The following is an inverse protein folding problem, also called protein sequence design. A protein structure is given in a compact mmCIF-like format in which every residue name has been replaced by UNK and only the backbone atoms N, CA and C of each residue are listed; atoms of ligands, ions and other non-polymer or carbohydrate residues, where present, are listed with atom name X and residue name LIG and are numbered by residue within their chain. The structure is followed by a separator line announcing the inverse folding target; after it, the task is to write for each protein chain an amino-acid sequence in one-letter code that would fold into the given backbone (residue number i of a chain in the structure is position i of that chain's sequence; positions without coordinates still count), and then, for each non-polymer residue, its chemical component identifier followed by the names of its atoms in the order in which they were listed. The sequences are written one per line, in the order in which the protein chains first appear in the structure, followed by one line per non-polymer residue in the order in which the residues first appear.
data_IF_226782917057
#
_entry.id   IF_226782917057
#
_cell.length_a   1.000
_cell.length_b   1.000
_cell.length_c   1.000
_cell.angle_alpha   90.00
_cell.angle_beta   90.00
_cell.angle_gamma   90.00
#
_symmetry.space_group_name_H-M   'P 1'
#
loop_
_entity.id
_entity.type
_entity.pdbx_description
1 polymer ?
#
# COMPACT_ATOMS: atom_id res chain seq x y z
N UNK A 1 10.92 -25.72 26.76
CA UNK A 1 9.61 -26.06 26.49
C UNK A 1 8.84 -25.04 25.70
N UNK A 2 8.93 -24.29 24.96
CA UNK A 2 7.56 -24.18 24.19
C UNK A 2 8.40 -23.44 23.17
N UNK A 3 8.12 -23.71 21.08
CA UNK A 3 8.28 -23.52 20.48
C UNK A 3 8.08 -21.92 19.61
N UNK A 4 9.33 -21.74 19.21
CA UNK A 4 8.92 -20.44 18.19
C UNK A 4 9.34 -21.00 16.70
N UNK A 5 8.00 -21.27 16.15
CA UNK A 5 7.99 -21.27 14.55
C UNK A 5 7.63 -19.92 14.25
N UNK A 6 7.69 -19.65 12.90
CA UNK A 6 7.39 -19.00 11.58
C UNK A 6 8.81 -18.46 11.36
N UNK A 7 8.59 -18.21 10.15
CA UNK A 7 7.46 -18.11 8.81
C UNK A 7 8.72 -18.62 7.57
N UNK A 8 8.18 -18.76 6.60
CA UNK A 8 8.02 -19.27 5.35
C UNK A 8 8.87 -18.14 4.31
N UNK A 9 9.72 -18.14 3.63
CA UNK A 9 10.63 -17.59 2.83
C UNK A 9 9.77 -17.23 0.92
N UNK A 10 9.81 -15.44 1.20
CA UNK A 10 9.83 -15.00 -0.61
C UNK A 10 11.10 -13.96 -0.62
N UNK A 11 11.00 -13.60 -1.10
CA UNK A 11 12.41 -12.90 -2.04
C UNK A 11 12.91 -12.06 -1.02
N UNK A 12 14.09 -12.07 -0.37
CA UNK A 12 14.77 -11.12 0.17
C UNK A 12 15.14 -9.62 -0.24
N UNK A 13 14.75 -8.79 0.06
CA UNK A 13 15.53 -7.30 0.10
C UNK A 13 16.43 -7.86 1.43
N UNK A 14 18.39 -7.43 0.77
CA UNK A 14 19.15 -8.07 1.90
C UNK A 14 19.26 -7.04 2.69
N UNK A 15 19.70 -7.28 3.85
CA UNK A 15 19.62 -6.35 5.24
C UNK A 15 21.13 -5.81 4.88
N UNK A 16 21.48 -4.21 5.61
CA UNK A 16 22.49 -3.37 5.31
C UNK A 16 24.11 -4.16 5.51
N UNK A 17 24.84 -3.74 4.53
CA UNK A 17 26.01 -4.62 4.79
C UNK A 17 26.79 -3.58 5.04
N UNK A 18 28.55 -4.40 5.37
CA UNK A 18 29.61 -4.13 5.84
C UNK A 18 30.63 -4.32 4.47
N UNK A 19 31.08 -2.99 3.43
CA UNK A 19 32.44 -3.72 2.93
C UNK A 19 33.58 -3.59 3.48
N UNK A 20 34.26 -4.71 3.80
CA UNK A 20 35.75 -4.94 4.02
C UNK A 20 36.69 -4.77 2.66
N UNK A 21 37.35 -2.89 2.97
CA UNK A 21 38.22 -2.96 1.67
C UNK A 21 39.79 -2.39 2.16
N UNK A 22 40.25 -2.76 1.21
CA UNK A 22 41.92 -1.88 1.37
C UNK A 22 41.87 -0.54 0.62
N UNK A 23 40.79 -0.03 0.23
CA UNK A 23 40.52 0.97 -0.59
C UNK A 23 38.77 1.50 -0.63
N UNK A 24 38.69 2.43 -1.39
CA UNK A 24 37.79 3.28 -1.23
C UNK A 24 35.97 2.64 -1.90
N UNK A 25 35.56 2.48 -1.07
CA UNK A 25 33.78 2.26 -1.24
C UNK A 25 33.16 3.40 -1.16
N UNK A 26 32.44 3.88 -2.54
CA UNK A 26 30.85 4.31 -2.19
C UNK A 26 29.47 3.45 -2.27
N UNK A 27 29.19 3.63 -1.01
CA UNK A 27 27.50 2.78 -0.80
C UNK A 27 27.04 3.87 -1.41
N UNK A 28 26.12 4.32 -2.30
CA UNK A 28 24.93 5.25 -2.50
C UNK A 28 23.75 4.34 -1.89
N UNK A 29 23.77 5.20 -0.60
CA UNK A 29 22.01 4.75 -0.08
C UNK A 29 21.49 5.34 -0.87
N UNK A 30 20.62 5.44 -1.82
CA UNK A 30 19.34 6.15 -2.33
C UNK A 30 18.06 6.09 -1.57
N UNK A 31 17.82 6.89 -0.75
CA UNK A 31 16.55 7.39 -0.34
C UNK A 31 15.35 7.86 -1.39
N UNK A 32 14.40 6.71 -1.35
CA UNK A 32 13.37 6.56 -1.50
C UNK A 32 12.71 6.86 -3.08
N UNK A 33 11.41 6.14 -3.33
CA UNK A 33 10.22 5.11 -2.75
C UNK A 33 9.83 3.41 -3.15
N UNK A 34 9.07 2.96 -3.03
CA UNK A 34 9.55 1.77 -2.58
C UNK A 34 9.67 0.59 -4.04
N UNK A 35 10.51 0.34 -4.63
CA UNK A 35 10.81 -0.39 -5.56
C UNK A 35 11.68 -1.44 -4.83
N UNK A 36 11.83 -3.06 -5.20
CA UNK A 36 12.24 -3.64 -4.85
C UNK A 36 13.95 -3.37 -4.57
N UNK A 37 14.77 -3.68 -3.47
CA UNK A 37 15.38 -2.69 -3.03
C UNK A 37 16.93 -3.33 -3.53
N UNK A 38 17.07 -3.46 -4.91
CA UNK A 38 18.34 -4.14 -6.03
C UNK A 38 19.81 -3.43 -5.04
N UNK A 39 20.45 -4.52 -4.38
CA UNK A 39 21.95 -4.30 -4.06
C UNK A 39 23.17 -4.00 -5.59
N UNK A 40 23.16 -2.93 -4.97
CA UNK A 40 24.07 -1.66 -6.03
C UNK A 40 26.11 -2.05 -5.39
N UNK A 41 26.20 -2.63 -6.17
CA UNK A 41 28.39 -2.67 -6.08
C UNK A 41 29.01 -2.24 -7.44
N UNK A 42 30.21 -1.32 -7.33
CA UNK A 42 31.07 -0.84 -8.28
C UNK A 42 32.43 -1.00 -7.78
N UNK A 43 32.91 -2.03 -8.37
CA UNK A 43 34.44 -1.77 -8.48
C UNK A 43 35.28 -1.38 -9.12
N UNK A 44 35.89 -0.06 -8.93
CA UNK A 44 36.94 0.52 -9.70
C UNK A 44 38.44 0.41 -9.37
N UNK A 45 39.10 -0.28 -10.54
CA UNK A 45 40.34 -0.71 -10.44
C UNK A 45 41.72 -0.03 -10.04
N UNK A 46 42.24 -0.43 -9.06
CA UNK A 46 43.39 0.07 -8.26
C UNK A 46 44.29 -0.79 -8.96
N UNK A 47 45.57 -0.80 -9.18
CA UNK A 47 46.67 -1.33 -9.77
C UNK A 47 47.05 -2.39 -8.07
N UNK A 48 46.89 -4.12 -8.78
CA UNK A 48 47.61 -4.64 -7.74
C UNK A 48 46.47 -5.73 -6.83
N UNK A 49 46.40 -6.40 -6.69
CA UNK A 49 45.15 -7.90 -6.21
C UNK A 49 43.53 -7.38 -6.12
N UNK A 50 43.10 -8.70 -6.43
CA UNK A 50 41.93 -8.60 -6.64
C UNK A 50 40.76 -7.88 -5.64
N UNK A 51 39.89 -7.37 -6.42
CA UNK A 51 38.71 -6.63 -5.27
C UNK A 51 38.02 -7.66 -5.10
N UNK A 52 37.53 -7.51 -3.81
CA UNK A 52 36.30 -8.72 -3.53
C UNK A 52 35.09 -7.38 -2.33
N UNK A 53 33.70 -8.13 -2.67
CA UNK A 53 32.89 -7.69 -1.83
C UNK A 53 32.36 -8.90 -0.90
N UNK A 54 31.95 -9.10 0.21
CA UNK A 54 31.25 -10.30 1.22
C UNK A 54 30.22 -9.48 1.51
N UNK A 55 29.25 -10.06 1.08
CA UNK A 55 27.63 -9.83 1.68
C UNK A 55 27.13 -10.39 3.01
N UNK A 56 27.46 -9.54 4.07
CA UNK A 56 27.05 -10.24 5.22
C UNK A 56 26.09 -9.59 6.26
N UNK A 57 25.30 -10.36 7.22
CA UNK A 57 24.41 -8.96 8.30
C UNK A 57 25.91 -8.75 8.99
N UNK A 58 25.09 -7.54 9.27
CA UNK A 58 25.82 -6.11 10.27
C UNK A 58 26.52 -6.67 11.32
N UNK A 59 26.67 -7.71 11.59
CA UNK A 59 26.97 -8.29 12.91
C UNK A 59 27.82 -9.33 12.61
N UNK A 60 28.25 -9.22 11.40
CA UNK A 60 29.53 -10.61 10.72
C UNK A 60 28.73 -11.72 10.57
N UNK A 61 27.28 -11.86 11.02
CA UNK A 61 26.95 -12.80 10.76
C UNK A 61 26.65 -13.13 9.31
N UNK A 62 26.42 -15.08 9.00
CA UNK A 62 26.44 -15.83 7.62
C UNK A 62 25.15 -15.85 7.63
N UNK A 63 24.70 -15.57 6.29
CA UNK A 63 23.32 -14.88 5.86
C UNK A 63 22.47 -16.26 5.25
N UNK A 64 22.74 -17.06 4.58
CA UNK A 64 22.69 -18.20 3.70
C UNK A 64 22.99 -19.54 4.54
N UNK A 65 22.12 -20.31 4.82
CA UNK A 65 22.12 -21.81 4.99
C UNK A 65 22.07 -22.87 3.52
N UNK A 66 23.13 -23.27 3.43
CA UNK A 66 23.45 -23.93 2.33
C UNK A 66 23.52 -25.24 2.68
N UNK A 67 23.52 -26.10 2.14
CA UNK A 67 23.31 -27.80 2.12
C UNK A 67 24.16 -28.41 0.92
N UNK A 68 24.94 -29.02 1.69
CA UNK A 68 26.02 -30.08 0.55
C UNK A 68 25.23 -30.93 -0.52
N UNK A 69 25.68 -30.89 -1.58
CA UNK A 69 25.01 -30.93 -3.09
C UNK A 69 24.07 -30.62 -3.39
N UNK A 70 23.55 -29.49 -2.63
CA UNK A 70 22.74 -28.35 -3.74
C UNK A 70 23.07 -27.57 -4.41
N UNK A 71 22.64 -27.24 -5.68
CA UNK A 71 22.94 -26.04 -6.30
C UNK A 71 22.29 -24.81 -6.46
N UNK A 72 23.38 -23.34 -6.15
CA UNK A 72 22.42 -22.35 -6.12
C UNK A 72 22.28 -21.48 -7.16
N UNK A 73 21.41 -20.74 -7.82
CA UNK A 73 21.87 -19.65 -8.43
C UNK A 73 22.02 -18.46 -8.33
N UNK A 74 23.32 -17.96 -8.75
CA UNK A 74 23.48 -15.96 -8.05
C UNK A 74 23.62 -15.80 -9.32
N UNK A 75 22.46 -14.75 -9.58
CA UNK A 75 22.64 -13.74 -10.98
C UNK A 75 22.17 -12.42 -10.61
N UNK A 76 22.45 -12.00 -11.51
CA UNK A 76 22.71 -10.07 -11.69
C UNK A 76 22.98 -9.51 -13.09
N UNK A 77 21.92 -8.72 -13.17
CA UNK A 77 22.44 -7.39 -14.19
C UNK A 77 23.96 -6.85 -13.72
N UNK A 78 24.50 -7.26 -14.93
CA UNK A 78 25.95 -6.33 -14.95
C UNK A 78 26.14 -5.49 -16.13
N UNK A 79 27.08 -4.32 -15.68
CA UNK A 79 27.73 -3.53 -16.68
C UNK A 79 29.29 -3.32 -16.44
N UNK A 80 29.90 -3.05 -17.64
CA UNK A 80 31.42 -3.39 -17.52
C UNK A 80 31.45 -2.22 -18.34
N UNK A 81 33.06 -1.93 -18.01
CA UNK A 81 33.97 -1.24 -18.74
C UNK A 81 35.01 -1.45 -19.09
N UNK A 82 35.74 -2.81 -19.43
CA UNK A 82 36.67 -3.33 -19.43
C UNK A 82 36.91 -4.42 -20.55
N UNK A 83 38.02 -4.70 -21.01
CA UNK A 83 38.71 -5.32 -22.17
C UNK A 83 38.30 -7.03 -21.40
N UNK A 84 39.15 -7.30 -20.00
CA UNK A 84 38.63 -8.34 -19.66
C UNK A 84 38.92 -9.01 -18.07
N UNK A 85 38.11 -8.59 -17.00
CA UNK A 85 37.58 -8.97 -15.82
C UNK A 85 37.20 -10.26 -15.73
N UNK A 86 38.08 -11.18 -14.45
CA UNK A 86 37.58 -12.52 -13.77
C UNK A 86 36.66 -12.00 -12.81
N UNK A 87 35.53 -12.66 -12.77
CA UNK A 87 34.57 -12.07 -11.98
C UNK A 87 34.17 -13.51 -11.24
N UNK A 88 34.56 -13.50 -9.81
CA UNK A 88 34.26 -14.80 -9.16
C UNK A 88 32.84 -14.80 -8.23
N UNK A 89 32.09 -15.59 -8.09
CA UNK A 89 31.21 -15.51 -7.46
C UNK A 89 31.80 -17.38 -6.33
N UNK A 90 31.72 -16.85 -4.90
CA UNK A 90 31.44 -18.22 -4.20
C UNK A 90 30.73 -17.99 -2.97
N UNK A 91 30.50 -18.97 -2.42
CA UNK A 91 29.42 -18.80 -1.19
C UNK A 91 30.69 -19.16 -0.18
N UNK A 92 30.67 -18.73 1.20
CA UNK A 92 31.81 -19.03 1.94
C UNK A 92 31.75 -18.94 3.56
N UNK A 93 32.28 -19.91 3.80
CA UNK A 93 32.04 -20.45 5.48
C UNK A 93 33.26 -19.43 6.92
N UNK A 94 34.28 -19.16 6.01
CA UNK A 94 35.39 -18.02 6.30
C UNK A 94 36.17 -17.01 6.01
N UNK A 95 36.06 -16.25 7.09
CA UNK A 95 36.84 -14.49 6.28
C UNK A 95 37.92 -14.86 5.59
N UNK A 96 38.97 -15.96 6.30
CA UNK A 96 40.22 -16.51 6.18
C UNK A 96 40.38 -17.03 4.66
N UNK A 97 39.48 -17.67 3.87
CA UNK A 97 39.22 -18.72 2.62
C UNK A 97 39.62 -19.96 3.08
N UNK A 98 39.64 -20.00 4.19
CA UNK A 98 40.05 -22.13 4.45
C UNK A 98 38.50 -22.83 3.77
N UNK A 99 37.30 -22.58 3.48
CA UNK A 99 36.40 -23.62 3.16
C UNK A 99 34.91 -22.67 2.04
N UNK A 100 35.81 -22.63 0.61
CA UNK A 100 34.79 -22.49 -0.60
C UNK A 100 33.84 -23.54 -0.77
N UNK A 101 32.51 -23.35 -0.21
CA UNK A 101 31.44 -23.98 -0.55
C UNK A 101 31.61 -24.44 -2.07
N UNK A 102 32.03 -23.35 -3.25
CA UNK A 102 31.73 -23.57 -4.12
C UNK A 102 32.32 -22.38 -5.02
N UNK A 103 32.59 -22.67 -6.48
CA UNK A 103 33.25 -21.03 -6.88
C UNK A 103 32.88 -21.07 -8.52
N UNK A 104 32.21 -20.06 -9.12
CA UNK A 104 32.08 -19.39 -10.69
C UNK A 104 32.88 -18.56 -11.32
N UNK A 105 33.41 -19.10 -12.43
CA UNK A 105 34.36 -18.04 -12.86
C UNK A 105 33.63 -17.72 -14.01
N UNK A 106 33.59 -15.54 -14.53
CA UNK A 106 33.39 -15.36 -15.78
C UNK A 106 34.23 -14.48 -16.47
N UNK A 107 34.59 -14.66 -17.46
CA UNK A 107 35.28 -13.69 -18.00
C UNK A 107 34.25 -12.51 -18.71
N UNK A 108 34.24 -11.00 -18.39
CA UNK A 108 33.45 -10.45 -18.82
C UNK A 108 34.39 -9.51 -20.09
N UNK A 109 33.72 -9.55 -21.52
CA UNK A 109 34.37 -8.45 -22.14
C UNK A 109 33.75 -7.70 -23.07
N UNK A 110 34.25 -6.38 -23.28
CA UNK A 110 33.97 -5.13 -24.42
C UNK A 110 33.31 -4.35 -23.20
N UNK A 111 32.30 -3.58 -23.77
CA UNK A 111 31.43 -1.81 -23.22
C UNK A 111 30.20 -2.64 -23.68
N UNK A 112 29.98 -3.83 -23.12
CA UNK A 112 28.67 -4.54 -23.08
C UNK A 112 27.30 -3.23 -22.05
N UNK A 113 26.51 -3.43 -22.60
CA UNK A 113 25.66 -2.71 -21.74
C UNK A 113 24.50 -4.16 -21.45
N UNK A 114 24.47 -3.72 -20.41
CA UNK A 114 23.45 -4.75 -19.29
C UNK A 114 23.20 -6.26 -19.97
N UNK A 115 23.46 -7.54 -19.87
CA UNK A 115 23.07 -8.50 -19.56
C UNK A 115 22.91 -9.08 -18.29
N UNK A 116 21.80 -9.57 -18.28
CA UNK A 116 21.68 -10.99 -16.99
C UNK A 116 22.79 -11.89 -17.23
N UNK A 117 23.51 -12.11 -16.06
CA UNK A 117 24.34 -13.08 -16.22
C UNK A 117 23.71 -13.64 -14.80
N UNK A 118 24.17 -15.54 -14.62
CA UNK A 118 23.94 -16.02 -14.14
C UNK A 118 24.65 -17.40 -13.72
N UNK A 119 24.61 -17.83 -12.89
CA UNK A 119 26.26 -18.31 -12.30
C UNK A 119 25.44 -19.58 -11.04
N UNK A 120 25.97 -20.71 -11.92
CA UNK A 120 25.77 -21.75 -10.35
C UNK A 120 27.03 -21.85 -9.37
N UNK A 121 26.66 -22.27 -8.39
CA UNK A 121 27.51 -22.54 -7.70
C UNK A 121 26.84 -23.91 -6.62
N UNK A 122 27.51 -25.42 -6.72
CA UNK A 122 27.03 -26.49 -5.81
C UNK A 122 27.90 -26.05 -4.56
N UNK A 123 27.18 -26.45 -3.47
CA UNK A 123 27.65 -26.78 -2.54
C UNK A 123 28.45 -27.76 -2.12
N UNK A 124 29.67 -27.58 -1.09
CA UNK A 124 30.53 -28.82 -1.05
C UNK A 124 30.39 -29.51 0.57
N UNK A 125 29.39 -28.64 0.83
CA UNK A 125 29.61 -28.82 2.83
C UNK A 125 28.01 -28.27 2.72
N UNK A 126 27.57 -28.56 4.11
CA UNK A 126 26.48 -27.78 4.97
C UNK A 126 26.79 -27.01 5.90
N UNK A 127 26.23 -26.11 5.77
CA UNK A 127 26.58 -24.72 6.77
C UNK A 127 25.60 -23.09 6.33
N UNK A 128 26.06 -22.66 7.18
CA UNK A 128 25.56 -20.99 7.00
C UNK A 128 27.26 -20.50 6.24
N UNK A 129 26.93 -19.87 4.99
CA UNK A 129 27.48 -19.16 4.20
C UNK A 129 27.36 -17.63 3.98
N UNK A 130 28.15 -16.80 3.70
CA UNK A 130 28.30 -15.54 2.57
C UNK A 130 28.34 -15.44 1.26
N UNK A 131 27.64 -14.75 0.70
CA UNK A 131 27.82 -14.17 -0.50
C UNK A 131 29.35 -13.31 -0.81
N UNK A 132 30.65 -14.17 -1.58
CA UNK A 132 31.19 -12.99 -2.11
C UNK A 132 30.96 -12.77 -3.51
N UNK A 133 31.90 -11.89 -3.60
CA UNK A 133 31.81 -11.44 -5.54
C UNK A 133 33.07 -10.50 -5.19
N UNK A 134 34.07 -11.31 -5.87
CA UNK A 134 35.12 -10.86 -6.37
C UNK A 134 35.59 -10.30 -7.78
N UNK A 135 36.35 -9.33 -8.18
CA UNK A 135 36.55 -9.14 -9.38
C UNK A 135 38.00 -8.95 -9.55
N UNK A 136 38.75 -10.20 -10.49
CA UNK A 136 40.18 -9.92 -10.34
C UNK A 136 40.64 -9.33 -11.80
N UNK A 137 42.10 -9.30 -11.93
CA UNK A 137 42.56 -8.14 -13.38
C UNK A 137 42.10 -7.04 -13.92
N UNK A 138 40.94 -6.14 -12.71
CA UNK A 138 40.19 -5.01 -13.09
C UNK A 138 41.35 -4.09 -13.39
N UNK A 139 41.81 -2.71 -14.01
CA UNK A 139 42.42 -2.68 -14.77
C UNK A 139 42.13 -1.18 -14.01
N UNK A 140 43.20 0.20 -13.73
CA UNK A 140 42.81 1.46 -13.46
C UNK A 140 41.97 2.47 -14.52
N UNK A 141 41.00 2.89 -14.10
CA UNK A 141 39.93 3.11 -14.56
C UNK A 141 39.09 2.40 -15.58
N UNK A 142 39.03 0.84 -15.14
CA UNK A 142 37.92 0.06 -15.57
C UNK A 142 37.08 -0.28 -14.39
N UNK A 143 35.72 -0.43 -14.97
CA UNK A 143 34.41 -0.61 -13.51
C UNK A 143 33.68 -1.41 -13.67
N UNK A 144 33.44 -2.54 -12.99
CA UNK A 144 32.65 -3.59 -13.09
C UNK A 144 31.20 -2.96 -12.24
N UNK A 145 29.90 -3.20 -12.59
CA UNK A 145 28.57 -2.47 -12.11
C UNK A 145 27.71 -4.17 -11.95
N UNK A 146 27.39 -4.34 -10.92
CA UNK A 146 26.15 -5.21 -10.56
C UNK A 146 25.04 -4.56 -9.68
N UNK A 147 23.51 -4.88 -10.60
CA UNK A 147 22.87 -4.53 -9.96
C UNK A 147 21.49 -5.31 -10.08
N UNK A 148 20.83 -5.54 -8.71
CA UNK A 148 19.87 -6.94 -8.71
C UNK A 148 20.49 -7.98 -8.44
N UNK A 149 21.58 -8.00 -8.28
CA UNK A 149 22.26 -9.41 -7.34
C UNK A 149 21.28 -10.43 -6.77
N UNK A 150 21.12 -11.16 -6.54
CA UNK A 150 19.96 -12.10 -6.46
C UNK A 150 20.77 -13.85 -6.23
N UNK A 151 20.33 -14.76 -5.29
CA UNK A 151 20.42 -16.21 -5.03
C UNK A 151 19.46 -17.04 -4.76
N UNK A 152 19.46 -18.33 -5.34
CA UNK A 152 18.25 -18.81 -5.39
C UNK A 152 18.86 -20.26 -5.33
N UNK A 153 18.33 -21.22 -4.64
CA UNK A 153 18.82 -22.73 -4.98
C UNK A 153 17.61 -23.05 -6.26
N UNK A 154 18.65 -23.88 -6.96
CA UNK A 154 17.96 -24.29 -8.32
C UNK A 154 17.74 -25.58 -7.66
N UNK A 155 16.12 -25.90 -8.77
CA UNK A 155 15.43 -26.84 -8.74
C UNK A 155 15.60 -28.18 -10.14
N UNK A 156 16.29 -29.03 -9.11
CA UNK A 156 16.61 -30.01 -10.53
C UNK A 156 18.05 -29.39 -11.30
N UNK A 157 18.34 -29.79 -12.68
CA UNK A 157 19.18 -29.01 -13.22
C UNK A 157 19.33 -28.04 -13.97
N UNK A 158 18.56 -27.03 -13.20
CA UNK A 158 17.99 -25.69 -14.02
C UNK A 158 19.50 -25.19 -13.60
N UNK A 159 20.12 -24.28 -14.77
CA UNK A 159 20.82 -23.46 -14.94
C UNK A 159 20.77 -21.81 -14.89
N UNK A 160 19.57 -21.24 -15.58
CA UNK A 160 19.26 -20.08 -15.63
C UNK A 160 18.38 -20.03 -14.06
N UNK A 161 18.39 -18.70 -13.58
CA UNK A 161 17.86 -18.21 -12.69
C UNK A 161 16.33 -17.91 -12.83
N UNK A 162 15.21 -17.75 -11.83
CA UNK A 162 14.26 -17.49 -12.24
C UNK A 162 13.82 -16.46 -12.91
N UNK A 163 13.09 -16.08 -13.40
CA UNK A 163 12.57 -14.84 -14.58
C UNK A 163 12.05 -13.55 -13.58
N UNK A 164 13.28 -13.10 -13.01
CA UNK A 164 12.68 -11.74 -12.27
C UNK A 164 13.12 -10.62 -13.18
N UNK A 165 12.08 -10.23 -14.26
CA UNK A 165 12.46 -9.03 -14.79
C UNK A 165 13.18 -8.00 -14.27
N UNK A 166 13.70 -7.02 -15.58
CA UNK A 166 14.45 -6.28 -14.84
C UNK A 166 13.33 -5.18 -14.16
N UNK A 167 13.91 -4.55 -13.44
CA UNK A 167 13.13 -3.26 -13.05
C UNK A 167 12.19 -2.41 -13.65
N UNK A 168 12.46 -2.25 -14.76
CA UNK A 168 11.31 -1.68 -15.44
C UNK A 168 10.64 -2.85 -16.41
N UNK A 169 10.44 -3.86 -16.30
CA UNK A 169 9.65 -5.36 -16.83
C UNK A 169 8.52 -5.35 -15.75
N UNK A 170 7.73 -5.56 -16.10
CA UNK A 170 6.18 -6.71 -15.62
C UNK A 170 6.81 -7.82 -14.48
N UNK A 171 7.65 -8.21 -13.47
CA UNK A 171 7.83 -9.15 -13.19
C UNK A 171 6.60 -10.47 -12.92
N UNK A 172 7.19 -11.50 -13.75
CA UNK A 172 5.94 -12.71 -13.78
C UNK A 172 6.10 -13.60 -12.57
N UNK A 173 4.96 -14.03 -11.55
CA UNK A 173 5.34 -15.01 -10.93
C UNK A 173 5.62 -16.07 -11.18
N UNK A 174 6.37 -17.18 -11.12
CA UNK A 174 6.62 -18.33 -11.66
C UNK A 174 5.99 -18.88 -11.03
N UNK A 175 4.70 -19.13 -10.50
CA UNK A 175 4.55 -20.05 -10.06
C UNK A 175 2.79 -20.17 -10.33
N UNK A 176 2.14 -18.80 -10.26
CA UNK A 176 1.01 -18.43 -10.93
C UNK A 176 1.26 -17.70 -12.24
N UNK A 177 2.33 -17.46 -13.11
CA UNK A 177 2.33 -16.97 -14.57
C UNK A 177 2.20 -15.93 -14.49
N UNK A 178 1.67 -14.99 -13.44
CA UNK A 178 1.13 -13.51 -13.30
C UNK A 178 2.09 -12.72 -13.00
N UNK A 179 1.92 -11.12 -13.62
CA UNK A 179 2.33 -9.97 -13.43
C UNK A 179 1.98 -9.87 -12.41
N UNK A 180 3.35 -9.81 -11.22
CA UNK A 180 3.33 -8.86 -10.26
C UNK A 180 2.79 -7.28 -10.66
N UNK A 181 1.79 -7.35 -11.19
CA UNK A 181 1.18 -6.15 -9.96
C UNK A 181 0.28 -5.89 -9.15
N UNK A 182 -0.59 -5.34 -8.95
CA UNK A 182 -1.22 -5.07 -7.10
C UNK A 182 -1.94 -6.70 -7.04
N UNK A 183 -2.12 -7.50 -8.22
CA UNK A 183 -2.80 -8.82 -7.95
C UNK A 183 -2.11 -9.64 -7.37
N UNK A 184 -0.67 -9.92 -7.45
CA UNK A 184 0.66 -10.40 -6.41
C UNK A 184 0.85 -10.23 -5.21
N UNK A 185 0.47 -8.65 -5.15
CA UNK A 185 0.21 -8.55 -3.78
C UNK A 185 -1.09 -8.67 -2.61
N UNK A 186 -1.20 -9.20 -1.45
CA UNK A 186 -2.08 -9.06 -0.81
C UNK A 186 -3.20 -8.49 -0.79
N UNK A 187 -4.41 -8.38 -1.08
CA UNK A 187 -5.01 -7.95 -1.17
C UNK A 187 -5.35 -6.99 -0.35
N UNK A 188 -4.94 -5.69 0.69
CA UNK A 188 -4.49 -4.97 1.23
C UNK A 188 -6.23 -4.29 1.82
N UNK A 189 -6.77 -4.79 2.78
CA UNK A 189 -8.26 -4.68 3.17
C UNK A 189 -8.49 -3.49 3.64
N UNK A 190 -7.51 -2.20 4.13
CA UNK A 190 -8.20 -1.12 4.18
C UNK A 190 -7.93 0.03 3.10
N UNK A 191 -7.61 -0.52 1.87
CA UNK A 191 -7.95 0.60 0.80
C UNK A 191 -8.73 1.20 0.21
N UNK A 192 -8.73 2.46 0.09
CA UNK A 192 -10.11 3.19 -0.33
C UNK A 192 -10.50 2.22 -1.89
N UNK A 193 -9.41 1.50 -2.69
CA UNK A 193 -9.12 1.50 -3.81
C UNK A 193 -10.04 -0.22 -3.89
N UNK A 194 -10.85 -0.41 -2.46
CA UNK A 194 -11.49 -1.62 -2.60
C UNK A 194 -12.85 -1.77 -2.59
N UNK A 195 -13.31 -0.58 -2.65
CA UNK A 195 -15.04 0.05 -2.13
C UNK A 195 -15.61 0.04 -3.62
N UNK A 196 -16.97 -0.33 -3.71
CA UNK A 196 -17.50 -0.34 -5.24
C UNK A 196 -17.94 0.96 -5.66
N UNK A 197 -18.09 1.44 -7.02
CA UNK A 197 -17.83 2.57 -7.71
C UNK A 197 -19.07 2.90 -7.76
N UNK A 198 -20.25 1.76 -7.12
CA UNK A 198 -21.57 2.41 -7.35
C UNK A 198 -22.22 2.36 -5.80
N UNK A 199 -23.04 3.62 -5.67
CA UNK A 199 -23.52 4.30 -4.70
C UNK A 199 -24.18 4.01 -3.80
N UNK A 200 -24.81 2.43 -4.55
CA UNK A 200 -26.13 1.77 -3.67
C UNK A 200 -25.82 0.44 -3.92
N UNK A 201 -25.19 -0.49 -3.58
CA UNK A 201 -24.98 -1.84 -3.53
C UNK A 201 -25.40 -2.88 -2.72
N UNK A 202 -25.58 -2.21 -1.62
CA UNK A 202 -26.30 -2.95 -0.69
C UNK A 202 -28.04 -2.80 -0.49
N UNK A 203 -28.60 -3.83 0.00
CA UNK A 203 -29.90 -3.79 0.41
C UNK A 203 -30.03 -4.31 1.46
N UNK A 204 -30.77 -4.31 2.43
CA UNK A 204 -31.53 -5.42 3.39
C UNK A 204 -32.69 -5.36 3.76
N UNK A 205 -33.52 -6.38 3.93
CA UNK A 205 -35.13 -6.70 3.82
C UNK A 205 -35.38 -7.74 4.52
N UNK A 206 -36.45 -7.26 5.47
CA UNK A 206 -37.03 -8.54 6.14
C UNK A 206 -37.62 -9.68 5.15
N UNK A 207 -37.27 -11.07 5.66
CA UNK A 207 -37.01 -12.08 4.67
C UNK A 207 -37.84 -13.39 6.31
N UNK A 208 -38.77 -12.67 6.45
CA UNK A 208 -39.99 -13.10 7.62
C UNK A 208 -39.65 -13.35 8.81
N UNK A 209 -38.72 -14.77 8.99
CA UNK A 209 -38.00 -14.92 10.65
C UNK A 209 -36.95 -14.35 10.61
N UNK A 210 -36.10 -13.87 9.39
CA UNK A 210 -34.51 -13.44 9.76
C UNK A 210 -34.97 -12.28 8.73
N UNK A 211 -33.74 -11.48 8.86
CA UNK A 211 -33.48 -10.60 8.07
C UNK A 211 -32.65 -11.04 6.99
N UNK A 212 -32.39 -10.27 5.60
CA UNK A 212 -32.08 -10.55 4.06
C UNK A 212 -31.00 -9.67 3.74
N UNK A 213 -29.39 -9.78 3.20
CA UNK A 213 -28.47 -8.59 2.76
C UNK A 213 -28.43 -9.10 1.46
N UNK A 214 -29.19 -8.25 0.47
CA UNK A 214 -28.52 -8.15 -0.85
C UNK A 214 -27.77 -7.64 -0.80
N UNK A 215 -26.86 -8.17 -2.35
CA UNK A 215 -25.74 -7.12 -2.61
C UNK A 215 -25.65 -7.39 -4.04
N UNK A 216 -25.76 -6.23 -4.90
CA UNK A 216 -25.92 -6.52 -6.69
C UNK A 216 -24.60 -6.18 -6.99
N UNK A 217 -24.67 -6.59 -8.42
CA UNK A 217 -23.38 -6.58 -9.08
C UNK A 217 -22.54 -5.22 -9.03
N UNK A 218 -21.17 -5.10 -9.08
CA UNK A 218 -21.01 -3.65 -9.04
C UNK A 218 -19.32 -4.29 -9.70
N UNK A 219 -18.80 -3.35 -9.55
CA UNK A 219 -17.20 -2.71 -10.10
C UNK A 219 -16.27 -2.60 -9.28
N UNK A 220 -15.20 -2.22 -8.64
CA UNK A 220 -13.98 -2.20 -8.11
C UNK A 220 -13.03 -1.84 -8.90
N UNK A 221 -12.52 -0.31 -8.75
CA UNK A 221 -11.51 0.18 -9.13
C UNK A 221 -10.17 -0.28 -8.39
N UNK A 222 -9.50 -0.89 -8.61
CA UNK A 222 -8.11 -0.89 -8.22
C UNK A 222 -7.12 -0.03 -9.41
N UNK A 223 -5.93 0.36 -9.11
CA UNK A 223 -4.74 0.98 -9.56
C UNK A 223 -4.76 1.25 -10.83
N UNK A 224 -4.59 -0.14 -11.31
CA UNK A 224 -4.51 0.06 -12.82
C UNK A 224 -5.72 -0.98 -13.67
N UNK A 225 -6.65 -1.65 -12.97
CA UNK A 225 -7.74 -2.37 -13.85
C UNK A 225 -9.00 -2.39 -12.55
N UNK A 226 -10.07 -2.87 -13.42
CA UNK A 226 -11.34 -3.10 -12.65
C UNK A 226 -11.59 -4.45 -12.62
N UNK A 227 -11.96 -4.52 -11.31
CA UNK A 227 -12.86 -6.08 -11.24
C UNK A 227 -14.36 -5.92 -10.84
N UNK A 228 -15.00 -6.85 -11.67
CA UNK A 228 -16.47 -6.81 -11.76
C UNK A 228 -16.87 -8.01 -11.11
N UNK A 229 -17.69 -7.94 -10.20
CA UNK A 229 -18.56 -9.04 -8.80
C UNK A 229 -19.88 -9.17 -9.08
N UNK A 230 -20.31 -10.35 -9.33
CA UNK A 230 -21.58 -10.49 -9.45
C UNK A 230 -22.53 -10.44 -8.05
N UNK A 231 -23.94 -10.55 -8.15
CA UNK A 231 -24.91 -10.33 -6.67
C UNK A 231 -24.90 -11.34 -6.50
N UNK A 232 -25.47 -11.26 -5.25
CA UNK A 232 -25.56 -12.54 -3.97
C UNK A 232 -26.56 -12.11 -2.71
N UNK A 233 -26.55 -12.59 -1.91
CA UNK A 233 -27.01 -12.51 -0.81
C UNK A 233 -27.01 -13.17 0.35
N UNK A 234 -27.02 -12.76 1.41
CA UNK A 234 -26.93 -13.36 2.83
C UNK A 234 -28.06 -13.37 3.89
N UNK A 235 -28.84 -14.52 4.11
CA UNK A 235 -30.38 -14.51 4.51
C UNK A 235 -29.65 -15.22 6.01
N UNK A 236 -30.71 -15.08 7.12
CA UNK A 236 -30.72 -15.61 8.60
C UNK A 236 -30.07 -14.39 9.51
N UNK A 237 -29.59 -13.58 9.06
CA UNK A 237 -29.46 -12.12 9.76
C UNK A 237 -30.24 -11.96 10.84
N UNK A 238 -29.77 -11.46 11.81
CA UNK A 238 -30.60 -10.69 13.04
C UNK A 238 -31.62 -9.37 12.33
N UNK A 239 -32.07 -8.55 12.68
CA UNK A 239 -32.95 -7.52 12.79
C UNK A 239 -32.47 -6.84 13.43
N UNK A 240 -32.44 -5.10 12.69
CA UNK A 240 -31.95 -4.05 13.86
C UNK A 240 -30.40 -4.13 13.83
N UNK A 241 -29.63 -4.71 13.15
CA UNK A 241 -28.34 -5.11 13.49
C UNK A 241 -27.33 -4.52 12.27
N UNK A 242 -26.08 -3.97 12.93
CA UNK A 242 -25.32 -3.34 11.28
C UNK A 242 -24.46 -4.60 11.10
N UNK A 243 -24.04 -4.86 9.93
CA UNK A 243 -23.35 -5.80 9.43
C UNK A 243 -22.37 -5.14 8.56
N UNK A 244 -21.11 -5.34 8.82
CA UNK A 244 -19.70 -4.98 7.77
C UNK A 244 -19.85 -6.15 6.46
N UNK A 245 -19.87 -6.19 5.16
CA UNK A 245 -20.38 -6.98 4.03
C UNK A 245 -19.04 -6.65 3.66
N UNK A 246 -18.73 -8.24 3.23
CA UNK A 246 -17.41 -8.45 2.28
C UNK A 246 -17.35 -9.84 1.25
N UNK A 247 -16.03 -9.79 0.84
CA UNK A 247 -16.15 -11.09 -0.35
C UNK A 247 -14.82 -11.39 -0.11
N UNK A 248 -14.57 -12.64 -0.13
CA UNK A 248 -12.45 -12.83 -0.32
C UNK A 248 -12.55 -12.93 -1.63
N UNK A 249 -11.32 -12.62 -1.88
CA UNK A 249 -10.63 -12.66 -3.06
C UNK A 249 -8.94 -12.18 -3.34
N UNK A 250 -9.18 -13.15 -2.42
CA UNK A 250 -7.25 -13.12 -2.62
C UNK A 250 -6.59 -12.87 -4.50
N UNK A 251 -7.23 -13.40 -5.06
CA UNK A 251 -6.49 -13.51 -6.43
C UNK A 251 -7.45 -12.02 -7.29
N UNK A 252 -8.24 -11.23 -6.72
CA UNK A 252 -8.95 -10.24 -7.77
C UNK A 252 -9.62 -10.71 -8.87
N UNK A 253 -10.30 -11.85 -8.66
CA UNK A 253 -10.66 -12.43 -9.79
C UNK A 253 -11.89 -11.80 -9.99
N UNK A 254 -12.83 -11.71 -9.10
CA UNK A 254 -14.09 -10.92 -8.97
C UNK A 254 -14.94 -12.26 -9.55
N UNK A 255 -16.15 -11.79 -10.14
CA UNK A 255 -17.18 -12.71 -10.51
C UNK A 255 -17.58 -13.46 -9.84
N UNK A 256 -17.88 -14.61 -9.51
CA UNK A 256 -19.33 -15.21 -8.54
C UNK A 256 -18.53 -15.29 -7.34
N UNK A 257 -18.37 -14.26 -6.38
CA UNK A 257 -17.85 -14.35 -5.07
C UNK A 257 -19.40 -14.69 -3.98
N UNK A 258 -18.56 -15.33 -2.84
CA UNK A 258 -19.50 -15.44 -2.01
C UNK A 258 -19.38 -14.37 -1.10
N UNK A 259 -20.21 -14.11 -0.64
CA UNK A 259 -20.78 -12.91 0.49
C UNK A 259 -21.24 -13.19 1.98
N UNK A 260 -19.75 -12.52 2.79
CA UNK A 260 -20.19 -12.21 4.39
C UNK A 260 -20.54 -11.20 4.77
N UNK A 261 -21.33 -12.04 5.90
CA UNK A 261 -21.53 -10.77 7.10
C UNK A 261 -20.90 -10.51 8.35
N UNK A 262 -20.47 -10.03 8.83
CA UNK A 262 -19.86 -9.54 10.00
C UNK A 262 -20.20 -8.42 11.25
N UNK A 263 -20.42 -8.51 12.51
CA UNK A 263 -21.04 -7.28 13.09
C UNK A 263 -19.96 -6.83 13.79
N UNK A 264 -18.76 -7.20 13.82
CA UNK A 264 -17.23 -6.77 14.02
C UNK A 264 -16.50 -6.45 12.79
N UNK A 265 -16.13 -4.94 13.13
CA UNK A 265 -14.81 -4.39 12.14
C UNK A 265 -13.66 -4.96 12.42
N UNK A 266 -13.03 -5.57 13.39
CA UNK A 266 -11.79 -5.83 13.28
C UNK A 266 -12.01 -7.09 12.85
N UNK A 267 -12.50 -8.34 12.96
CA UNK A 267 -13.21 -9.77 11.84
C UNK A 267 -12.80 -9.20 10.28
N UNK A 268 -13.67 -7.98 10.47
CA UNK A 268 -13.30 -7.77 8.44
C UNK A 268 -12.06 -7.39 7.99
N UNK A 269 -10.90 -6.69 9.05
CA UNK A 269 -9.51 -6.68 9.05
C UNK A 269 -8.43 -7.74 9.26
N UNK A 270 -9.29 -8.94 9.63
CA UNK A 270 -8.08 -10.14 10.31
C UNK A 270 -7.69 -10.82 9.49
N UNK A 271 -8.16 -10.89 7.80
CA UNK A 271 -8.03 -11.77 7.18
C UNK A 271 -7.31 -11.44 5.47
N UNK A 272 -6.10 -12.02 5.00
CA UNK A 272 -5.68 -10.90 3.96
C UNK A 272 -6.37 -10.97 2.40
N UNK A 273 -7.62 -11.57 2.27
CA UNK A 273 -8.74 -11.97 1.21
C UNK A 273 -9.51 -10.97 1.30
N UNK A 274 -10.34 -10.19 2.40
CA UNK A 274 -11.30 -9.99 2.63
C UNK A 274 -11.59 -8.67 2.06
N UNK A 275 -12.14 -8.31 1.07
CA UNK A 275 -12.82 -7.27 0.16
C UNK A 275 -13.96 -6.62 1.06
N UNK A 276 -14.00 -5.45 1.66
CA UNK A 276 -15.27 -4.97 2.44
C UNK A 276 -16.07 -3.99 0.95
N UNK A 277 -17.36 -4.91 0.96
CA UNK A 277 -18.36 -4.48 -0.32
C UNK A 277 -19.28 -3.11 0.64
N UNK A 278 -19.05 -2.61 1.56
CA UNK A 278 -20.28 -1.68 2.37
C UNK A 278 -20.38 -2.09 3.72
N UNK A 279 -21.41 -1.28 4.54
CA UNK A 279 -21.88 -1.21 5.97
C UNK A 279 -23.59 -1.21 5.61
N UNK A 280 -24.43 -2.03 6.32
CA UNK A 280 -25.64 -2.11 6.49
C UNK A 280 -26.08 -2.08 7.47
N UNK A 281 -27.58 -1.71 7.91
CA UNK A 281 -28.09 -2.36 9.08
C UNK A 281 -29.44 -2.47 8.65
N UNK A 282 -29.67 -3.93 9.06
CA UNK A 282 -30.96 -4.71 8.92
C UNK A 282 -32.17 -3.76 9.29
N UNK A 283 -33.73 -4.01 8.66
CA UNK A 283 -34.59 -3.71 9.12
C UNK A 283 -35.03 -4.31 10.16
N UNK A 284 -36.16 -3.68 11.18
CA UNK A 284 -37.19 -4.21 12.28
C UNK A 284 -37.49 -5.15 11.41
N UNK A 285 -38.24 -5.94 12.11
CA UNK A 285 -39.12 -7.10 12.01
C UNK A 285 -40.17 -6.99 11.72
N UNK A 286 -41.04 -7.20 10.61
CA UNK A 286 -41.69 -6.48 9.71
C UNK A 286 -41.36 -5.20 9.39
N UNK A 287 -40.12 -4.65 9.13
CA UNK A 287 -39.85 -3.34 8.38
C UNK A 287 -39.37 -2.91 7.17
N UNK A 288 -39.43 -1.92 6.52
CA UNK A 288 -39.34 -1.65 5.44
C UNK A 288 -38.16 -2.49 4.52
N UNK A 289 -37.78 -2.20 3.40
CA UNK A 289 -36.14 -2.32 2.95
C UNK A 289 -35.62 -1.50 3.61
N UNK A 290 -34.35 -1.32 4.08
CA UNK A 290 -33.19 -0.42 4.46
C UNK A 290 -32.42 -0.36 3.12
N UNK A 291 -31.48 0.94 3.10
CA UNK A 291 -30.30 1.10 2.05
C UNK A 291 -29.22 1.07 3.30
N UNK A 292 -27.97 0.82 2.64
CA UNK A 292 -26.94 1.99 3.17
C UNK A 292 -27.34 3.48 3.24
N UNK A 293 -27.05 3.90 4.55
CA UNK A 293 -27.12 5.51 4.94
C UNK A 293 -25.73 6.19 4.26
N UNK A 294 -26.53 6.89 3.54
CA UNK A 294 -25.40 7.70 2.95
C UNK A 294 -24.98 8.99 3.67
N UNK A 295 -23.64 9.52 2.75
CA UNK A 295 -22.92 10.01 3.72
C UNK A 295 -22.73 10.37 4.69
N UNK A 296 -21.86 10.69 5.95
CA UNK A 296 -21.66 11.56 7.09
C UNK A 296 -20.82 12.61 6.92
N UNK A 297 -21.12 13.83 7.95
CA UNK A 297 -19.75 15.01 7.98
C UNK A 297 -18.69 14.90 8.26
N UNK A 298 -18.41 15.16 9.58
CA UNK A 298 -16.76 15.82 10.26
C UNK A 298 -17.22 15.43 11.88
N UNK A 299 -16.13 14.66 12.15
CA UNK A 299 -15.85 13.54 13.27
C UNK A 299 -16.18 14.82 14.42
N UNK A 300 -16.62 13.67 15.33
CA UNK A 300 -16.58 14.54 16.70
C UNK A 300 -15.09 15.10 17.06
N UNK A 301 -15.18 16.25 17.77
CA UNK A 301 -14.01 17.07 18.18
C UNK A 301 -13.46 18.21 17.08
N UNK A 302 -13.94 17.77 16.13
CA UNK A 302 -14.16 19.01 15.08
C UNK A 302 -14.62 20.14 15.06
N UNK A 303 -13.55 21.35 14.60
CA UNK A 303 -14.00 22.78 15.23
C UNK A 303 -14.82 23.17 13.83
N UNK A 304 -16.28 23.86 14.25
CA UNK A 304 -16.78 24.41 12.76
C UNK A 304 -16.81 26.17 12.84
N UNK A 305 -16.71 26.72 14.04
CA UNK A 305 -15.56 27.55 14.06
C UNK A 305 -14.82 27.96 16.07
N UNK A 306 -14.39 29.06 15.94
CA UNK A 306 -14.19 29.41 17.52
C UNK A 306 -14.85 28.97 17.92
N UNK A 307 -14.50 28.67 19.34
CA UNK A 307 -15.58 28.70 20.31
C UNK A 307 -16.90 27.48 19.98
N UNK A 308 -16.92 27.09 18.67
CA UNK A 308 -18.30 26.27 18.01
C UNK A 308 -17.53 24.44 17.66
N UNK A 309 -17.68 23.76 18.28
CA UNK A 309 -17.21 22.16 18.00
C UNK A 309 -18.54 21.33 17.38
N UNK A 310 -18.30 20.24 16.15
CA UNK A 310 -19.11 19.19 15.95
C UNK A 310 -20.16 18.92 16.99
N UNK A 311 -19.49 18.66 18.15
CA UNK A 311 -19.92 17.76 19.76
C UNK A 311 -21.24 18.64 20.20
N UNK A 312 -20.96 19.82 20.41
CA UNK A 312 -21.95 20.93 20.99
C UNK A 312 -22.85 21.76 20.05
N UNK A 313 -22.64 21.92 19.19
CA UNK A 313 -23.67 22.17 17.89
C UNK A 313 -25.05 21.69 18.04
N UNK A 314 -25.74 23.24 17.34
CA UNK A 314 -26.98 22.70 17.57
C UNK A 314 -27.51 23.72 16.28
N UNK A 315 -28.86 23.19 15.96
CA UNK A 315 -29.74 24.30 14.76
C UNK A 315 -29.80 25.33 15.50
N UNK A 316 -29.91 25.93 14.57
CA UNK A 316 -29.69 28.37 14.64
C UNK A 316 -28.27 28.09 14.78
N UNK A 317 -27.39 27.56 15.05
CA UNK A 317 -25.74 27.73 15.30
C UNK A 317 -25.41 28.57 13.91
N UNK A 318 -24.51 29.84 13.84
CA UNK A 318 -23.82 30.30 12.75
C UNK A 318 -22.75 30.17 12.56
N UNK A 319 -22.59 29.21 10.60
CA UNK A 319 -21.12 28.57 10.50
C UNK A 319 -20.83 29.11 9.30
N UNK A 320 -19.78 29.03 9.33
CA UNK A 320 -18.88 29.55 7.54
C UNK A 320 -19.31 28.53 6.74
N UNK A 321 -19.71 28.86 5.55
CA UNK A 321 -20.45 28.27 4.26
C UNK A 321 -20.15 28.78 2.85
N UNK A 322 -19.85 27.99 2.25
CA UNK A 322 -19.33 28.18 1.04
C UNK A 322 -20.17 27.25 -0.19
N UNK A 323 -21.13 27.63 -1.00
CA UNK A 323 -21.54 27.18 -2.62
C UNK A 323 -20.71 27.64 -3.95
N UNK A 324 -20.74 26.97 -4.88
CA UNK A 324 -20.15 27.08 -6.17
C UNK A 324 -20.60 27.95 -7.03
N UNK A 325 -19.50 29.06 -6.66
CA UNK A 325 -19.87 30.54 -7.78
C UNK A 325 -19.70 31.87 -6.65
N UNK A 326 -19.64 31.11 -5.23
CA UNK A 326 -19.46 32.28 -4.14
C UNK A 326 -17.78 32.53 -4.16
N UNK A 327 -17.61 33.79 -4.11
CA UNK A 327 -16.41 34.30 -4.02
C UNK A 327 -15.37 34.29 -2.76
N UNK A 328 -16.33 34.06 -2.02
CA UNK A 328 -15.52 33.73 0.00
C UNK A 328 -16.92 33.13 0.46
N UNK A 329 -16.85 32.55 1.70
CA UNK A 329 -17.23 31.81 2.60
C UNK A 329 -18.24 33.17 3.22
N UNK A 330 -19.35 32.48 3.64
CA UNK A 330 -20.64 33.35 4.49
C UNK A 330 -20.98 32.61 5.38
N UNK A 331 -21.75 33.16 6.31
CA UNK A 331 -22.13 32.75 7.82
C UNK A 331 -24.20 32.15 7.44
N UNK A 332 -24.35 30.79 7.28
CA UNK A 332 -25.49 30.47 7.48
C UNK A 332 -25.69 29.66 8.75
N UNK A 333 -27.16 29.56 9.16
CA UNK A 333 -27.76 28.16 10.38
C UNK A 333 -27.44 27.28 10.31
N UNK A 334 -27.10 26.35 10.64
CA UNK A 334 -27.35 24.86 11.01
C UNK A 334 -28.99 24.96 10.87
N UNK A 335 -29.26 23.82 10.31
CA UNK A 335 -30.73 23.42 10.23
C UNK A 335 -30.99 22.06 10.84
N UNK A 336 -29.68 21.12 10.69
CA UNK A 336 -29.88 19.78 11.70
C UNK A 336 -28.72 19.14 12.17
N UNK A 337 -28.94 18.49 13.41
CA UNK A 337 -27.42 18.06 13.66
C UNK A 337 -28.16 16.70 13.85
N UNK A 338 -27.61 15.85 13.43
CA UNK A 338 -27.67 14.29 13.86
C UNK A 338 -26.33 13.18 13.97
N UNK A 339 -26.15 12.87 15.42
CA UNK A 339 -24.73 11.94 15.53
C UNK A 339 -25.21 10.79 14.82
N UNK A 340 -23.91 9.97 14.53
CA UNK A 340 -23.65 8.87 14.38
C UNK A 340 -22.57 8.12 14.80
N UNK A 341 -22.59 7.16 15.56
CA UNK A 341 -21.14 6.36 15.87
C UNK A 341 -20.47 5.37 15.42
N UNK A 342 -19.43 5.11 15.12
CA UNK A 342 -18.23 4.09 14.76
C UNK A 342 -18.75 4.20 13.49
N UNK A 343 -18.62 5.34 12.66
CA UNK A 343 -18.37 5.67 11.12
C UNK A 343 -16.73 5.45 10.89
N UNK A 344 -16.10 4.72 9.95
CA UNK A 344 -15.40 4.84 9.09
C UNK A 344 -14.76 6.75 9.17
N UNK A 345 -13.56 6.92 9.01
CA UNK A 345 -13.14 8.10 8.99
C UNK A 345 -12.24 8.37 8.23
N UNK A 346 -11.73 9.22 7.53
CA UNK A 346 -10.28 9.80 6.93
C UNK A 346 -9.84 10.96 7.37
N UNK A 347 -8.80 11.75 7.37
CA UNK A 347 -8.20 12.35 7.86
C UNK A 347 -7.52 13.49 6.41
N UNK A 348 -8.32 14.21 5.95
CA UNK A 348 -7.42 15.57 5.03
C UNK A 348 -6.46 16.43 5.38
N UNK A 349 -5.27 16.32 4.76
CA UNK A 349 -4.88 17.24 5.08
C UNK A 349 -4.09 17.95 3.57
N UNK A 350 -4.07 19.27 4.13
CA UNK A 350 -4.35 20.04 2.70
C UNK A 350 -2.56 20.66 2.67
N UNK A 351 -2.35 21.72 1.96
CA UNK A 351 -0.41 21.68 1.43
C UNK A 351 -0.21 22.77 2.34
N UNK A 352 -1.10 23.69 3.34
CA UNK A 352 -0.93 24.66 4.47
C UNK A 352 -0.55 23.76 5.79
N UNK A 353 -0.97 22.85 5.72
CA UNK A 353 -1.52 22.16 6.64
C UNK A 353 -2.93 22.28 7.57
N UNK A 354 -3.87 22.24 6.69
CA UNK A 354 -5.21 22.94 7.57
C UNK A 354 -6.05 21.18 7.29
N UNK A 355 -6.65 20.77 7.95
CA UNK A 355 -6.64 19.53 8.32
C UNK A 355 -8.17 19.03 8.55
N UNK A 356 -9.09 18.01 8.22
CA UNK A 356 -10.32 17.91 8.85
C UNK A 356 -10.08 16.55 8.80
N UNK A 357 -11.37 15.91 9.95
CA UNK A 357 -11.62 14.45 10.00
C UNK A 357 -13.34 14.26 9.74
N UNK A 358 -13.52 13.34 8.75
CA UNK A 358 -14.81 13.19 8.29
C UNK A 358 -14.84 11.75 7.68
N UNK A 359 -16.30 11.59 7.92
CA UNK A 359 -16.31 10.34 7.49
C UNK A 359 -15.30 9.68 5.46
N UNK A 360 -15.66 8.56 5.62
CA UNK A 360 -14.66 8.20 4.43
C UNK A 360 -15.55 8.59 2.94
N UNK A 361 -16.78 8.28 3.03
CA UNK A 361 -17.40 9.02 2.04
C UNK A 361 -18.00 10.72 2.21
N UNK A 362 -17.84 11.41 2.90
CA UNK A 362 -18.58 12.89 3.18
C UNK A 362 -17.93 12.83 1.90
N UNK A 363 -19.42 14.09 0.86
CA UNK A 363 -18.87 14.54 -0.28
C UNK A 363 -18.30 15.43 0.11
N UNK A 364 -16.97 16.34 -1.02
CA UNK A 364 -16.48 17.18 -0.62
C UNK A 364 -16.81 17.63 -2.49
N UNK A 365 -16.88 19.23 -2.50
CA UNK A 365 -16.84 20.05 -3.56
C UNK A 365 -15.97 20.75 -3.50
N UNK A 366 -15.18 21.18 -5.02
CA UNK A 366 -14.33 21.40 -5.69
C UNK A 366 -14.90 23.41 -5.68
N UNK A 367 -13.86 23.77 -6.21
CA UNK A 367 -14.21 25.39 -6.90
C UNK A 367 -14.73 25.27 -8.23
N UNK A 368 -14.85 23.95 -8.92
CA UNK A 368 -15.99 23.71 -10.09
C UNK A 368 -17.06 23.07 -10.04
N UNK A 369 -17.21 22.65 -8.62
CA UNK A 369 -18.40 22.46 -8.34
C UNK A 369 -18.48 20.72 -8.56
N UNK A 370 -17.44 19.87 -8.68
CA UNK A 370 -17.01 18.61 -9.05
C UNK A 370 -17.13 18.01 -7.56
N UNK A 371 -18.02 16.84 -7.48
CA UNK A 371 -17.96 16.09 -6.27
C UNK A 371 -17.27 15.03 -6.28
N UNK A 372 -16.21 14.74 -4.89
CA UNK A 372 -15.71 13.68 -4.64
C UNK A 372 -15.77 13.05 -3.08
N UNK A 373 -15.25 11.68 -3.07
CA UNK A 373 -15.88 11.46 -1.68
C UNK A 373 -14.75 11.78 -0.85
N UNK A 374 -14.38 12.41 0.28
CA UNK A 374 -13.31 12.21 1.00
C UNK A 374 -11.56 11.54 0.57
N UNK A 375 -12.34 10.65 0.78
CA UNK A 375 -11.39 9.30 0.63
C UNK A 375 -10.30 9.08 -0.64
N UNK A 376 -11.51 9.89 -1.51
CA UNK A 376 -10.82 9.86 -3.18
C UNK A 376 -10.20 11.27 -3.75
N UNK A 377 -9.54 11.77 -2.01
CA UNK A 377 -9.94 13.19 -2.88
C UNK A 377 -7.97 13.57 -2.63
N UNK A 378 -7.20 12.78 -2.71
CA UNK A 378 -5.80 13.42 -2.68
C UNK A 378 -5.25 13.89 -4.01
N UNK A 379 -4.54 14.69 -4.29
CA UNK A 379 -4.21 15.63 -5.14
C UNK A 379 -5.35 16.44 -5.91
N UNK A 380 -6.58 16.36 -5.31
CA UNK A 380 -7.48 17.21 -5.31
C UNK A 380 -7.44 18.65 -4.75
N UNK A 381 -7.86 19.74 -5.39
CA UNK A 381 -7.89 21.23 -4.89
C UNK A 381 -9.29 21.55 -3.90
N UNK A 382 -9.05 21.50 -2.77
CA UNK A 382 -10.44 22.02 -2.12
C UNK A 382 -10.22 23.38 -1.41
N UNK A 383 -11.37 23.91 -0.83
CA UNK A 383 -11.54 25.37 -0.03
C UNK A 383 -11.09 25.06 1.07
N UNK A 384 -10.43 25.71 1.76
CA UNK A 384 -9.53 25.51 2.94
C UNK A 384 -9.91 27.54 3.39
N UNK A 385 -9.60 27.63 4.60
CA UNK A 385 -10.05 28.47 5.45
C UNK A 385 -8.76 28.92 6.60
N UNK A 386 -7.72 29.85 6.56
CA UNK A 386 -7.15 30.19 7.51
C UNK A 386 -7.79 31.72 8.24
N UNK A 387 -7.01 31.48 9.19
CA UNK A 387 -7.34 33.19 9.96
C UNK A 387 -6.79 34.49 9.48
N UNK A 388 -6.18 34.78 8.37
CA UNK A 388 -5.17 35.58 7.51
C UNK A 388 -5.69 35.52 6.52
N UNK A 389 -6.22 34.35 5.79
CA UNK A 389 -6.86 34.55 4.58
C UNK A 389 -8.13 33.52 4.38
N UNK A 390 -9.25 33.93 4.22
CA UNK A 390 -10.63 33.45 4.18
C UNK A 390 -11.19 32.43 3.74
N UNK A 391 -10.70 32.32 2.42
CA UNK A 391 -11.04 31.30 1.65
C UNK A 391 -9.84 31.09 0.13
N UNK A 392 -8.97 29.75 0.75
CA UNK A 392 -8.02 29.57 -0.20
C UNK A 392 -8.57 28.14 -1.04
N UNK A 393 -7.46 28.37 -2.30
CA UNK A 393 -7.98 26.79 -2.74
C UNK A 393 -6.22 25.57 -3.13
N UNK A 394 -6.87 24.79 -2.00
CA UNK A 394 -5.14 24.22 -2.20
C UNK A 394 -5.12 22.70 -1.97
N UNK A 395 -4.43 21.67 -2.47
CA UNK A 395 -4.45 20.60 -2.69
C UNK A 395 -4.05 19.82 -1.89
N UNK A 396 -5.06 18.65 -1.42
CA UNK A 396 -5.03 17.81 -0.62
C UNK A 396 -3.80 16.61 -0.64
N UNK A 397 -3.06 17.14 0.02
CA UNK A 397 -1.42 16.51 0.21
C UNK A 397 -1.57 14.73 0.45
N UNK A 398 -2.42 14.73 1.36
CA UNK A 398 -2.53 13.18 2.06
C UNK A 398 -4.01 13.06 2.82
N UNK A 399 -4.24 11.64 2.37
CA UNK A 399 -5.66 11.24 3.18
C UNK A 399 -5.20 9.87 3.69
N UNK A 400 -5.71 9.76 5.38
CA UNK A 400 -5.50 9.26 6.16
C UNK A 400 -6.51 8.23 6.88
N UNK A 401 -6.58 6.92 7.02
CA UNK A 401 -7.46 6.73 7.93
C UNK A 401 -7.28 6.56 8.88
N UNK A 402 -8.10 6.77 9.75
CA UNK A 402 -7.99 7.42 11.02
C UNK A 402 -8.92 6.32 12.00
N UNK A 403 -9.37 5.04 11.42
CA UNK A 403 -10.39 4.35 12.04
C UNK A 403 -11.67 4.76 12.56
N UNK A 404 -12.38 4.12 12.88
CA UNK A 404 -13.60 4.67 13.43
C UNK A 404 -14.12 5.68 14.48
N UNK A 405 -15.06 6.64 14.33
CA UNK A 405 -15.42 7.45 15.04
C UNK A 405 -16.85 7.60 15.19
N UNK A 406 -17.15 8.60 16.19
CA UNK A 406 -18.59 9.15 16.06
C UNK A 406 -18.39 10.55 15.20
N UNK A 407 -19.44 10.68 14.23
CA UNK A 407 -19.70 11.86 13.58
C UNK A 407 -20.47 12.53 13.38
N UNK A 408 -21.04 13.88 13.12
CA UNK A 408 -21.91 14.19 13.19
C UNK A 408 -22.33 14.80 11.50
N UNK A 409 -23.88 14.29 11.62
CA UNK A 409 -24.43 14.74 10.42
C UNK A 409 -25.29 16.30 10.12
N UNK A 410 -24.42 17.21 9.78
CA UNK A 410 -25.13 18.92 10.02
C UNK A 410 -25.39 18.58 8.46
N UNK A 411 -26.75 19.61 8.61
CA UNK A 411 -27.63 20.18 7.77
C UNK A 411 -27.18 21.50 7.68
N UNK A 412 -26.82 22.13 6.53
CA UNK A 412 -26.58 23.82 6.36
C UNK A 412 -27.76 24.41 5.02
N UNK A 413 -29.04 23.31 4.59
CA UNK A 413 -29.24 23.68 3.55
C UNK A 413 -28.64 23.40 1.72
N UNK A 414 -28.22 22.14 1.83
CA UNK A 414 -27.30 21.67 0.49
C UNK A 414 -26.19 22.50 0.74
N UNK A 415 -25.93 23.66 1.36
CA UNK A 415 -24.18 24.20 0.94
C UNK A 415 -23.10 23.49 1.68
N UNK A 416 -21.88 24.14 1.12
CA UNK A 416 -21.04 23.55 2.15
C UNK A 416 -20.25 24.35 3.17
N UNK A 417 -19.87 23.60 4.23
CA UNK A 417 -19.10 24.53 5.17
C UNK A 417 -17.76 23.70 5.81
N UNK A 418 -17.31 24.56 6.72
CA UNK A 418 -15.89 24.83 7.11
C UNK A 418 -15.78 24.09 8.30
N UNK A 419 -14.62 23.18 8.18
CA UNK A 419 -14.52 22.35 9.37
C UNK A 419 -13.36 22.10 9.75
N UNK A 420 -12.75 21.74 10.98
CA UNK A 420 -11.43 21.81 11.09
C UNK A 420 -10.87 20.88 12.02
N UNK A 421 -9.61 20.15 13.10
CA UNK A 421 -9.04 20.03 13.88
C UNK A 421 -8.25 21.20 14.37
N UNK A 422 -8.21 21.94 13.60
CA UNK A 422 -7.75 23.93 14.18
C UNK A 422 -9.17 24.60 14.29
N UNK A 423 -9.23 25.63 14.84
CA UNK A 423 -10.82 26.48 14.61
C UNK A 423 -9.92 27.47 13.21
N UNK A 424 -8.64 27.80 14.09
CA UNK A 424 -8.03 28.70 12.50
C UNK A 424 -7.77 28.03 10.95
N UNK A 425 -7.49 27.24 11.14
CA UNK A 425 -7.25 25.86 9.92
C UNK A 425 -8.37 24.91 9.52
N UNK A 426 -9.25 25.51 8.63
CA UNK A 426 -10.23 24.20 8.53
C UNK A 426 -10.47 24.22 6.67
N UNK A 427 -11.71 23.07 6.59
CA UNK A 427 -11.23 22.74 5.35
C UNK A 427 -13.02 22.91 5.23
N UNK A 428 -12.94 22.79 3.67
CA UNK A 428 -14.56 23.08 3.25
C UNK A 428 -14.90 21.88 3.15
N UNK A 429 -16.20 20.94 3.72
CA UNK A 429 -16.62 19.79 2.85
C UNK A 429 -18.26 19.92 3.07
N UNK A 430 -19.01 18.71 2.58
CA UNK A 430 -20.09 18.87 2.29
C UNK A 430 -21.11 18.15 3.00
N UNK A 431 -22.31 18.33 2.99
CA UNK A 431 -23.42 17.44 3.23
C UNK A 431 -24.54 17.05 1.63
N UNK A 432 -24.40 15.95 1.11
CA UNK A 432 -24.66 16.04 0.08
C UNK A 432 -26.59 15.51 -0.03
N UNK A 433 -26.68 14.99 0.84
CA UNK A 433 -28.51 15.03 1.14
C UNK A 433 -29.25 16.06 0.67
N UNK A 434 -28.73 17.16 1.12
CA UNK A 434 -29.62 18.51 0.25
C UNK A 434 -29.65 19.64 -0.76
N UNK A 435 -28.75 18.74 -2.00
CA UNK A 435 -28.07 19.37 -2.95
C UNK A 435 -29.32 19.22 -3.80
N UNK A 436 -30.14 20.17 -4.39
CA UNK A 436 -31.29 19.88 -4.73
C UNK A 436 -31.03 19.51 -6.34
#
# INVERSE_FOLDING_TARGET
MLPASLSVFSGYALPPFHGGTRYSLSIATVTSPPSPRCLHADFTGSTGEGMWFNFRHYDGQRVFKVEEGKTYIISAWSRTLSQTIDVRFGLRDADDGSVDFGYSAYQAYGNSFETRKAWTVTATGTGYAYLRVAAINLNAGEYLRFDCLMIEEAIGNQTEPSAFSRPSGNYTDPETGMVFDQRGLPQNMSSIASLPTSSNVLSALDNGSSAKISTASHTVQYAGFTVSYNSGSITGLNFSTTYYIYADDEGYSGGSSTYYAVTDISKLAAERARRPVGTITTPADGGDTTTPTNPWCVAAGTWLREGLLADNCQPGDLIECWDVGDSNTHLAPIQAVKPQDSVPCVRLTMESGARVVCSRETPVTDQRGRVYLAQDCAGVELGAMHCSDPLTWEKVVSVECVGLRTVYKISVGGISFAAGVDPEHRVITHNIDYKP
#
